data_IF_000071611389
#
_entry.id   IF_000071611389
#
_cell.length_a   1.000
_cell.length_b   1.000
_cell.length_c   1.000
_cell.angle_alpha   90.00
_cell.angle_beta   90.00
_cell.angle_gamma   90.00
#
_symmetry.space_group_name_H-M   'P 1'
#
loop_
_entity.id
_entity.type
_entity.pdbx_description
1 polymer ?
#
# COMPACT_ATOMS: atom_id res chain seq x y z
N UNK A 1 -14.99 15.79 19.73
CA UNK A 1 -13.95 15.30 20.72
C UNK A 1 -14.42 13.79 20.26
N UNK A 2 -15.59 13.05 19.60
CA UNK A 2 -16.08 12.39 18.55
C UNK A 2 -14.93 11.85 17.77
N UNK A 3 -14.95 12.66 16.89
CA UNK A 3 -14.15 12.10 15.49
C UNK A 3 -12.40 12.14 15.74
N UNK A 4 -12.22 12.38 16.87
CA UNK A 4 -10.42 12.41 17.12
C UNK A 4 -10.78 10.65 18.25
N UNK A 5 -11.54 10.62 19.00
CA UNK A 5 -11.74 9.16 19.71
C UNK A 5 -11.55 8.18 18.49
N UNK A 6 -12.97 8.50 17.24
CA UNK A 6 -12.85 7.14 16.33
C UNK A 6 -11.19 6.82 15.49
N UNK A 7 -11.09 8.05 15.42
CA UNK A 7 -9.57 7.91 14.52
C UNK A 7 -8.71 7.11 15.01
N UNK A 8 -8.64 7.86 16.50
CA UNK A 8 -7.49 6.71 17.39
C UNK A 8 -7.69 5.33 17.45
N UNK A 9 -8.69 4.84 17.37
CA UNK A 9 -9.10 3.29 17.88
C UNK A 9 -8.90 3.02 16.36
N UNK A 10 -9.00 3.64 15.21
CA UNK A 10 -8.68 2.74 14.16
C UNK A 10 -6.91 2.90 14.26
N UNK A 11 -6.63 3.61 14.40
CA UNK A 11 -4.90 3.58 14.35
C UNK A 11 -4.55 2.50 15.61
N UNK A 12 -5.05 2.09 16.88
CA UNK A 12 -4.99 1.67 17.88
C UNK A 12 -4.88 -0.24 17.39
N UNK A 13 -6.11 -0.11 16.45
CA UNK A 13 -6.29 -1.47 15.67
C UNK A 13 -5.31 -1.74 14.80
N UNK A 14 -5.12 -1.07 13.99
CA UNK A 14 -3.61 -1.17 13.10
C UNK A 14 -2.11 -1.14 13.84
N UNK A 15 -2.16 -0.74 14.84
CA UNK A 15 -1.17 -1.06 15.96
C UNK A 15 -1.24 -2.56 16.36
N UNK A 16 -2.18 -2.52 16.93
CA UNK A 16 -2.47 -4.06 17.70
C UNK A 16 -2.11 -4.91 16.54
N UNK A 17 -2.55 -4.97 14.94
CA UNK A 17 -2.62 -6.12 14.85
C UNK A 17 -1.13 -6.43 14.29
N UNK A 18 0.32 -5.71 14.52
CA UNK A 18 1.03 -6.05 14.43
C UNK A 18 1.56 -6.78 15.63
N UNK A 19 0.86 -7.13 16.86
CA UNK A 19 1.52 -7.43 17.93
C UNK A 19 0.93 -8.79 18.33
N UNK A 20 1.48 -9.65 18.78
CA UNK A 20 1.31 -11.32 19.53
C UNK A 20 -0.10 -11.50 19.51
N UNK A 21 -0.33 -10.16 20.64
CA UNK A 21 -1.51 -10.45 21.68
C UNK A 21 -2.02 -9.02 21.69
N UNK A 22 -3.27 -9.04 20.70
CA UNK A 22 -3.85 -7.86 20.53
C UNK A 22 -4.11 -7.34 21.63
N UNK A 23 -5.11 -7.71 22.57
CA UNK A 23 -5.61 -7.62 23.68
C UNK A 23 -5.03 -6.85 24.85
N UNK A 24 -3.77 -7.71 25.13
CA UNK A 24 -2.76 -7.20 25.75
C UNK A 24 -2.48 -5.59 25.49
N UNK A 25 -2.06 -5.68 24.08
CA UNK A 25 -1.79 -4.20 23.76
C UNK A 25 -2.52 -3.49 24.00
N UNK A 26 -3.82 -3.52 23.59
CA UNK A 26 -4.81 -2.24 23.50
C UNK A 26 -5.25 -2.23 25.63
N UNK A 27 -5.27 -3.08 26.06
CA UNK A 27 -5.00 -2.39 27.38
C UNK A 27 -4.25 -1.93 27.83
N UNK A 28 -2.67 -2.38 28.26
CA UNK A 28 -1.45 -1.82 27.97
C UNK A 28 -1.57 -0.05 27.81
N UNK A 29 -2.19 -0.31 26.73
CA UNK A 29 -2.11 1.10 25.82
C UNK A 29 -3.05 2.35 26.35
N UNK A 30 -4.13 1.91 26.70
CA UNK A 30 -5.30 2.59 26.73
C UNK A 30 -4.94 2.84 28.76
N UNK A 31 -4.57 2.33 29.39
CA UNK A 31 -4.25 2.41 30.83
C UNK A 31 -2.96 3.53 30.87
N UNK A 32 -1.97 3.51 29.98
CA UNK A 32 -1.21 4.43 29.75
C UNK A 32 -0.95 5.40 29.67
N UNK A 33 -2.26 5.12 28.37
CA UNK A 33 -2.18 7.22 27.29
C UNK A 33 -3.20 7.83 28.26
N UNK A 34 -3.86 7.61 28.93
CA UNK A 34 -5.20 8.33 29.50
C UNK A 34 -6.88 8.71 28.24
N UNK A 35 -6.28 8.09 27.27
CA UNK A 35 -7.32 8.28 26.19
C UNK A 35 -8.59 7.89 26.50
N UNK A 36 -9.21 8.86 26.18
CA UNK A 36 -10.83 8.50 26.91
C UNK A 36 -11.04 7.65 25.83
N UNK A 37 -10.89 6.12 25.52
CA UNK A 37 -11.00 5.16 24.86
C UNK A 37 -11.84 4.26 25.18
N UNK A 38 -13.23 4.28 25.17
CA UNK A 38 -13.98 3.05 25.44
C UNK A 38 -13.65 1.69 25.30
N UNK A 39 -13.29 0.81 26.01
CA UNK A 39 -13.29 -0.66 25.32
C UNK A 39 -14.22 -1.31 24.98
N UNK A 40 -15.69 -0.98 25.58
CA UNK A 40 -17.03 -1.61 24.89
C UNK A 40 -16.59 -0.71 23.46
N UNK A 41 -16.82 0.20 23.30
CA UNK A 41 -16.79 0.91 22.10
C UNK A 41 -16.06 0.01 20.82
N UNK A 42 -14.26 -0.36 21.45
CA UNK A 42 -13.50 -0.69 20.74
C UNK A 42 -13.54 -1.81 20.31
N UNK A 43 -14.51 -3.02 20.70
CA UNK A 43 -14.40 -4.20 20.71
C UNK A 43 -15.58 -4.51 20.03
N UNK A 44 -16.58 -3.54 19.45
CA UNK A 44 -17.79 -3.45 19.08
C UNK A 44 -17.13 -2.91 17.43
N UNK A 45 -16.33 -2.05 17.38
CA UNK A 45 -15.73 -1.66 16.21
C UNK A 45 -14.57 -3.09 15.47
N UNK A 46 -14.41 -3.28 16.65
CA UNK A 46 -13.54 -4.83 15.89
C UNK A 46 -14.37 -6.10 15.24
N UNK A 47 -15.47 -6.05 16.07
CA UNK A 47 -16.36 -6.99 15.53
C UNK A 47 -17.02 -6.64 14.40
N UNK A 48 -17.44 -5.72 14.63
CA UNK A 48 -17.80 -4.67 12.61
C UNK A 48 -17.18 -4.81 12.02
N UNK A 49 -15.80 -4.34 11.92
CA UNK A 49 -14.61 -4.79 10.93
C UNK A 49 -14.37 -6.14 10.89
N UNK A 50 -14.58 -7.20 11.38
CA UNK A 50 -14.46 -9.08 11.39
C UNK A 50 -15.67 -9.40 10.61
N UNK A 51 -16.98 -8.59 10.87
CA UNK A 51 -18.33 -9.15 10.33
C UNK A 51 -18.19 -8.64 8.85
N UNK A 52 -17.43 -7.49 8.40
CA UNK A 52 -16.90 -6.80 6.99
C UNK A 52 -15.92 -7.76 6.50
N UNK A 53 -15.72 -8.70 6.91
CA UNK A 53 -14.44 -9.60 6.43
C UNK A 53 -13.44 -8.66 6.11
N UNK A 54 -13.09 -7.35 7.29
CA UNK A 54 -11.81 -6.26 6.84
C UNK A 54 -10.96 -6.75 7.88
N UNK A 55 -11.00 -7.43 8.46
CA UNK A 55 -9.78 -8.22 9.75
C UNK A 55 -10.45 -9.57 10.20
N UNK A 56 -9.29 -10.74 10.68
CA UNK A 56 -9.58 -11.85 10.57
C UNK A 56 -9.38 -11.67 12.40
N UNK A 57 -10.16 -12.39 13.21
CA UNK A 57 -9.24 -12.59 14.58
C UNK A 57 -8.74 -14.05 14.67
N UNK A 58 -7.64 -14.10 15.11
CA UNK A 58 -7.18 -15.94 15.58
C UNK A 58 -6.16 -15.78 16.63
N UNK A 59 -7.24 -16.44 17.48
CA UNK A 59 -6.88 -16.33 18.98
C UNK A 59 -6.58 -14.93 19.55
N UNK A 60 -5.10 -14.72 19.47
CA UNK A 60 -4.92 -13.17 20.31
C UNK A 60 -4.27 -12.57 19.30
N UNK A 61 -4.41 -12.70 18.17
CA UNK A 61 -4.39 -11.50 16.91
C UNK A 61 -4.95 -11.21 16.26
N UNK A 62 -4.96 -9.74 15.84
CA UNK A 62 -5.69 -8.99 14.56
C UNK A 62 -5.13 -9.15 13.42
N UNK A 63 -5.72 -10.26 12.16
CA UNK A 63 -4.91 -10.00 10.87
C UNK A 63 -6.02 -8.93 9.68
N UNK A 64 -5.38 -7.98 9.21
CA UNK A 64 -6.05 -6.89 8.59
C UNK A 64 -6.08 -7.96 7.14
N UNK A 65 -7.18 -8.28 6.30
CA UNK A 65 -7.39 -9.58 5.41
C UNK A 65 -7.58 -8.20 4.14
N UNK A 66 -8.42 -7.55 4.33
CA UNK A 66 -8.20 -6.37 3.33
C UNK A 66 -7.91 -4.65 4.03
N UNK A 67 -6.90 -4.44 3.28
CA UNK A 67 -5.88 -2.86 3.63
C UNK A 67 -7.08 -2.16 3.16
N UNK A 68 -7.39 -2.34 2.04
CA UNK A 68 -7.77 -0.70 1.39
C UNK A 68 -9.23 -0.37 2.12
N UNK A 69 -9.90 -1.32 2.30
CA UNK A 69 -11.38 -1.42 2.83
C UNK A 69 -10.99 -0.76 4.19
N UNK A 70 -9.80 -1.31 5.42
CA UNK A 70 -9.47 -0.98 6.56
C UNK A 70 -9.16 0.66 6.44
N UNK A 71 -8.37 0.92 5.45
CA UNK A 71 -8.00 2.52 5.19
C UNK A 71 -9.25 2.95 4.73
N UNK A 72 -10.18 3.08 3.70
CA UNK A 72 -11.63 3.30 3.60
C UNK A 72 -11.67 3.63 4.68
N UNK A 73 -12.39 3.10 5.53
CA UNK A 73 -13.22 2.99 6.74
C UNK A 73 -12.12 3.95 7.54
N UNK A 74 -11.24 3.81 7.78
CA UNK A 74 -10.55 4.50 8.56
C UNK A 74 -10.22 6.19 8.41
N UNK A 75 -10.09 6.54 7.07
CA UNK A 75 -10.54 7.84 6.45
C UNK A 75 -12.03 8.26 6.50
N UNK A 76 -13.00 7.54 6.35
CA UNK A 76 -14.06 7.96 6.96
C UNK A 76 -14.40 8.31 8.46
N UNK A 77 -13.79 7.77 9.30
CA UNK A 77 -13.91 8.43 10.51
C UNK A 77 -12.82 9.26 11.20
N UNK A 78 -12.15 9.91 10.28
CA UNK A 78 -11.27 11.11 10.30
C UNK A 78 -9.68 10.60 10.55
N UNK A 79 -9.42 9.54 10.55
CA UNK A 79 -8.21 9.34 10.83
C UNK A 79 -6.98 9.85 9.98
N UNK A 80 -6.42 10.74 9.71
CA UNK A 80 -5.24 11.06 8.74
C UNK A 80 -4.56 9.94 7.59
N UNK A 81 -4.52 9.96 6.22
CA UNK A 81 -4.00 9.17 5.42
C UNK A 81 -2.54 8.87 5.93
N UNK A 82 -1.47 10.56 6.07
CA UNK A 82 -0.12 9.87 6.76
C UNK A 82 -0.21 9.28 7.74
N UNK A 83 -0.54 9.06 8.92
CA UNK A 83 -0.79 8.01 9.82
C UNK A 83 -1.05 6.24 9.93
N UNK A 84 -2.23 6.71 8.95
CA UNK A 84 -2.04 5.26 8.38
C UNK A 84 -1.55 4.58 8.01
N UNK A 85 -1.05 5.40 6.86
CA UNK A 85 0.16 4.72 5.69
C UNK A 85 1.90 4.95 6.26
N UNK A 86 1.96 5.61 7.21
CA UNK A 86 3.29 6.02 8.32
C UNK A 86 2.70 4.34 8.92
N UNK A 87 2.02 3.91 9.52
CA UNK A 87 1.71 2.92 10.50
C UNK A 87 1.79 1.67 10.12
N UNK A 88 1.98 1.37 8.66
CA UNK A 88 2.34 0.27 7.33
C UNK A 88 3.06 -0.49 7.28
N UNK A 89 3.77 -1.21 7.56
CA UNK A 89 4.59 -2.34 7.21
C UNK A 89 5.00 -2.06 5.34
N UNK A 90 6.19 -1.84 4.85
CA UNK A 90 6.59 -2.30 3.92
C UNK A 90 5.55 -3.16 3.10
N UNK A 91 5.25 -4.84 3.20
CA UNK A 91 4.40 -6.01 2.71
C UNK A 91 2.27 -5.43 3.22
N UNK A 92 2.76 -4.66 3.73
CA UNK A 92 1.21 -3.77 3.95
C UNK A 92 0.98 -2.72 2.87
N UNK A 93 2.04 -2.00 2.62
CA UNK A 93 1.96 -0.66 1.77
C UNK A 93 2.03 -1.77 0.29
N UNK A 94 2.68 -2.60 -0.41
CA UNK A 94 2.64 -3.06 -1.01
C UNK A 94 1.56 -3.78 -1.39
N UNK A 95 0.52 -4.94 -0.48
CA UNK A 95 -0.96 -5.27 -0.30
C UNK A 95 -1.92 -4.35 -0.97
N UNK A 96 -1.82 -2.80 -0.48
CA UNK A 96 -2.54 -1.65 -0.58
C UNK A 96 -2.59 -1.25 -1.84
N UNK A 97 -1.05 -1.19 -2.12
CA UNK A 97 -1.29 -0.59 -3.65
C UNK A 97 -1.42 -1.63 -4.57
N UNK A 98 -1.48 -2.85 -4.21
CA UNK A 98 -1.85 -3.75 -5.55
C UNK A 98 -3.58 -4.18 -5.41
N UNK A 99 -4.08 -3.83 -4.23
CA UNK A 99 -5.46 -3.86 -3.92
C UNK A 99 -6.29 -2.72 -4.50
N UNK A 100 -5.39 -1.19 -4.91
CA UNK A 100 -5.85 -0.21 -5.47
C UNK A 100 -6.07 -0.39 -6.76
N UNK A 101 -4.77 -0.89 -7.53
CA UNK A 101 -4.57 -1.29 -9.03
C UNK A 101 -5.24 -2.15 -9.55
N UNK A 102 -5.76 -3.33 -8.82
CA UNK A 102 -6.89 -4.14 -8.66
C UNK A 102 -8.02 -3.54 -9.25
N UNK A 103 -8.73 -2.91 -8.53
CA UNK A 103 -9.44 -2.07 -8.65
C UNK A 103 -9.54 -1.33 -9.75
N UNK A 104 -8.82 -1.19 -10.72
CA UNK A 104 -8.64 -0.79 -11.91
C UNK A 104 -8.66 -1.74 -13.30
N UNK A 105 -9.38 -2.36 -13.17
CA UNK A 105 -9.15 -3.74 -13.97
C UNK A 105 -8.01 -4.69 -14.46
N UNK A 106 -6.87 -3.88 -13.44
CA UNK A 106 -5.67 -4.61 -13.91
C UNK A 106 -5.67 -6.20 -13.55
N UNK A 107 -5.27 -7.19 -14.24
CA UNK A 107 -4.45 -8.58 -14.12
C UNK A 107 -3.34 -7.94 -13.08
N UNK A 108 -3.51 -8.55 -11.32
CA UNK A 108 -2.34 -8.59 -10.63
C UNK A 108 -0.85 -9.87 -10.35
N UNK A 109 0.43 -9.34 -10.54
CA UNK A 109 0.89 -10.38 -10.38
C UNK A 109 2.11 -9.42 -9.44
N UNK A 110 2.17 -10.11 -7.97
CA UNK A 110 3.09 -9.31 -6.52
C UNK A 110 3.97 -10.13 -6.92
N UNK A 111 5.23 -9.76 -6.20
CA UNK A 111 6.34 -10.06 -6.12
C UNK A 111 7.20 -10.85 -6.91
N UNK A 112 6.84 -10.51 -8.16
CA UNK A 112 6.85 -11.23 -9.61
C UNK A 112 8.40 -11.03 -9.81
N UNK A 113 8.83 -12.63 -10.04
CA UNK A 113 10.26 -13.06 -9.85
C UNK A 113 10.72 -13.54 -11.62
N UNK A 114 11.84 -12.64 -12.33
CA UNK A 114 12.21 -14.07 -13.40
C UNK A 114 13.80 -14.10 -13.72
N UNK A 115 14.04 -14.18 -14.35
CA UNK A 115 15.76 -14.62 -14.74
C UNK A 115 16.00 -14.30 -15.81
N UNK A 116 16.95 -13.45 -16.19
CA UNK A 116 17.46 -12.83 -17.50
C UNK A 116 19.12 -12.62 -17.78
N UNK A 117 19.61 -13.50 -18.74
CA UNK A 117 21.21 -13.46 -18.78
C UNK A 117 21.83 -13.95 -17.37
N UNK A 118 21.24 -14.76 -17.03
CA UNK A 118 22.06 -15.36 -15.45
C UNK A 118 21.55 -14.28 -14.09
N UNK A 119 21.27 -13.08 -14.64
CA UNK A 119 20.73 -11.73 -13.28
C UNK A 119 18.98 -12.30 -13.00
N UNK A 120 19.12 -12.27 -12.04
CA UNK A 120 17.38 -12.31 -10.96
C UNK A 120 16.88 -11.36 -10.94
N UNK A 121 15.82 -10.93 -11.15
CA UNK A 121 14.66 -9.63 -11.11
C UNK A 121 13.41 -9.72 -10.33
N UNK A 122 13.22 -8.82 -9.58
CA UNK A 122 12.07 -8.55 -9.21
C UNK A 122 10.89 -7.44 -8.97
N UNK A 123 10.19 -7.67 -8.94
CA UNK A 123 9.66 -6.26 -9.42
C UNK A 123 7.95 -6.35 -8.13
N UNK A 124 7.81 -5.33 -7.42
CA UNK A 124 6.99 -5.59 -6.52
C UNK A 124 5.55 -5.78 -6.59
N UNK A 125 5.06 -5.42 -7.63
CA UNK A 125 3.94 -5.22 -8.63
C UNK A 125 3.92 -5.33 -10.48
N UNK A 126 3.93 -6.75 -10.73
CA UNK A 126 3.36 -6.51 -12.46
C UNK A 126 1.32 -6.07 -12.51
N UNK A 127 1.64 -5.10 -13.14
CA UNK A 127 0.28 -5.14 -13.70
C UNK A 127 -0.48 -4.83 -14.87
N UNK A 128 -1.31 -5.83 -15.50
CA UNK A 128 -1.46 -6.11 -16.90
C UNK A 128 -2.96 -5.44 -17.22
N UNK A 129 -2.93 -4.71 -17.85
CA UNK A 129 -4.48 -4.20 -18.95
C UNK A 129 -4.10 -4.04 -20.37
N UNK A 130 -5.09 -5.19 -21.04
CA UNK A 130 -4.37 -5.20 -22.69
C UNK A 130 -3.50 -5.13 -22.59
N UNK A 131 -2.58 -4.36 -23.59
CA UNK A 131 -1.30 -3.95 -23.98
C UNK A 131 -0.50 -3.00 -23.29
N UNK A 132 -1.23 -2.76 -22.09
CA UNK A 132 -0.49 -1.90 -20.76
C UNK A 132 0.31 -2.72 -19.84
N UNK A 133 1.56 -2.80 -19.53
CA UNK A 133 1.75 -3.15 -18.50
C UNK A 133 2.85 -2.41 -17.60
N UNK A 134 1.79 -2.06 -16.14
CA UNK A 134 2.65 -1.13 -15.04
C UNK A 134 3.70 -2.24 -14.48
N UNK A 135 5.19 -1.70 -14.39
CA UNK A 135 6.01 -2.37 -13.48
C UNK A 135 5.88 -1.37 -12.46
N UNK A 136 5.64 -1.60 -10.72
CA UNK A 136 5.59 -0.81 -10.28
C UNK A 136 6.54 -1.23 -9.02
N UNK A 137 6.88 -0.40 -7.84
CA UNK A 137 8.07 -0.56 -7.53
C UNK A 137 7.41 0.11 -5.92
N UNK A 138 7.06 -0.14 -5.14
CA UNK A 138 6.58 0.37 -3.49
C UNK A 138 7.58 0.74 -3.27
N UNK A 139 7.72 2.16 -2.66
CA UNK A 139 8.75 2.49 -1.64
C UNK A 139 8.08 3.07 -0.77
N UNK A 140 8.07 2.69 1.01
CA UNK A 140 7.92 3.86 1.98
C UNK A 140 8.84 4.48 2.17
N UNK A 141 9.17 6.02 1.33
CA UNK A 141 10.24 6.66 1.27
C UNK A 141 10.48 7.33 2.33
N UNK A 142 12.20 6.99 3.32
CA UNK A 142 12.30 8.36 4.03
C UNK A 142 13.17 9.10 3.78
N UNK A 143 13.32 10.74 4.02
CA UNK A 143 13.83 11.54 3.61
C UNK A 143 16.10 11.51 2.97
N UNK A 144 15.99 10.48 3.53
CA UNK A 144 17.67 10.11 3.25
C UNK A 144 17.53 9.27 2.31
N UNK A 145 17.12 8.63 1.49
CA UNK A 145 16.88 7.29 0.39
C UNK A 145 17.36 8.45 -1.29
N UNK A 146 17.76 7.80 -1.82
CA UNK A 146 18.35 8.40 -3.06
C UNK A 146 17.21 7.97 -4.28
N UNK A 147 16.50 9.45 -4.56
CA UNK A 147 15.13 8.69 -5.32
C UNK A 147 15.51 8.71 -6.63
N UNK A 148 16.83 9.15 -7.51
CA UNK A 148 17.37 9.31 -8.69
C UNK A 148 17.68 8.21 -8.75
N UNK A 149 18.53 7.05 -8.02
CA UNK A 149 18.95 5.64 -8.36
C UNK A 149 18.23 5.06 -7.82
N UNK A 150 16.88 4.95 -6.98
CA UNK A 150 16.04 3.97 -7.41
C UNK A 150 15.10 3.97 -8.49
N UNK A 151 14.99 4.84 -8.78
CA UNK A 151 13.62 5.44 -10.08
C UNK A 151 15.03 4.47 -11.53
N UNK A 152 16.49 5.02 -11.39
CA UNK A 152 17.37 4.42 -12.72
C UNK A 152 17.11 2.69 -12.28
N UNK A 153 17.54 2.53 -11.08
CA UNK A 153 17.34 0.75 -10.74
C UNK A 153 16.11 0.18 -11.33
N UNK A 154 14.78 0.72 -11.28
CA UNK A 154 13.67 -0.02 -11.75
C UNK A 154 12.98 0.65 -12.93
N UNK A 155 14.00 1.19 -13.82
CA UNK A 155 13.60 1.39 -14.77
C UNK A 155 14.35 0.63 -16.00
N UNK A 156 15.74 -0.20 -15.37
CA UNK A 156 16.75 -1.06 -15.85
C UNK A 156 15.77 -2.24 -15.24
N UNK A 157 14.94 -2.80 -14.30
CA UNK A 157 14.43 -3.59 -14.16
C UNK A 157 13.15 -3.90 -14.90
N UNK A 158 12.75 -2.46 -15.45
CA UNK A 158 11.02 -2.57 -16.19
C UNK A 158 11.74 -2.83 -17.75
N UNK A 159 12.41 -2.32 -18.05
CA UNK A 159 13.36 -2.79 -19.68
C UNK A 159 13.84 -4.09 -19.56
N UNK A 160 14.38 -4.46 -18.63
CA UNK A 160 15.25 -6.02 -18.49
C UNK A 160 13.51 -7.09 -18.83
N UNK A 161 12.22 -6.69 -18.15
CA UNK A 161 11.03 -7.24 -18.15
C UNK A 161 10.33 -7.25 -19.24
N UNK A 162 10.02 -6.23 -20.09
CA UNK A 162 10.27 -5.90 -21.65
C UNK A 162 11.06 -7.48 -22.46
N UNK A 163 12.49 -6.97 -22.25
CA UNK A 163 13.38 -8.10 -22.99
C UNK A 163 12.67 -9.75 -22.23
N UNK A 164 12.41 -9.89 -21.28
CA UNK A 164 11.92 -11.00 -20.78
C UNK A 164 10.34 -11.39 -20.89
N UNK A 165 9.63 -10.39 -21.48
CA UNK A 165 8.11 -11.16 -21.68
C UNK A 165 8.87 -11.70 -23.02
N UNK A 166 9.28 -10.82 -23.78
CA UNK A 166 9.57 -11.06 -25.69
C UNK A 166 8.16 -10.96 -26.17
N UNK A 167 6.97 -9.94 -25.88
CA UNK A 167 5.69 -9.68 -26.65
C UNK A 167 5.91 -8.29 -27.39
N UNK A 168 5.70 -8.87 -28.65
CA UNK A 168 5.33 -7.81 -29.22
C UNK A 168 4.27 -6.71 -29.09
N UNK A 169 4.01 -4.99 -29.49
CA UNK A 169 3.09 -4.27 -28.96
C UNK A 169 2.80 -4.62 -27.13
N UNK A 170 3.57 -4.13 -26.96
CA UNK A 170 3.13 -4.60 -25.50
C UNK A 170 4.04 -3.03 -24.95
N UNK A 171 3.24 -2.29 -24.09
CA UNK A 171 4.14 -0.88 -23.44
C UNK A 171 4.03 -0.83 -21.91
N UNK A 172 5.51 -0.98 -21.61
CA UNK A 172 5.52 -1.39 -20.26
C UNK A 172 5.90 0.38 -19.28
N UNK A 173 5.28 0.45 -18.43
CA UNK A 173 5.35 1.88 -17.84
C UNK A 173 5.80 1.71 -16.57
N UNK A 174 7.25 1.85 -16.47
CA UNK A 174 7.77 2.27 -15.35
C UNK A 174 6.86 3.14 -13.90
N UNK A 175 6.74 2.44 -12.72
CA UNK A 175 6.17 3.40 -11.66
C UNK A 175 6.61 3.16 -10.41
N UNK A 176 7.12 4.23 -9.12
CA UNK A 176 7.38 3.92 -8.65
C UNK A 176 6.38 4.96 -7.94
N UNK A 177 5.69 3.82 -6.51
CA UNK A 177 4.89 4.22 -6.07
C UNK A 177 5.59 4.60 -4.21
N UNK A 178 4.94 5.92 -3.51
CA UNK A 178 5.45 6.72 -2.75
C UNK A 178 4.84 6.92 -1.81
N UNK A 179 4.45 6.68 -0.59
CA UNK A 179 3.75 7.22 0.32
C UNK A 179 3.58 8.35 0.45
N UNK A 180 4.62 9.71 0.59
CA UNK A 180 3.93 11.09 0.31
C UNK A 180 4.81 11.97 -1.06
N UNK A 181 4.60 13.18 -0.83
CA UNK A 181 5.04 14.15 -2.64
C UNK A 181 6.49 13.90 -2.11
N UNK A 182 7.04 13.75 -3.42
CA UNK A 182 8.37 14.16 -3.24
C UNK A 182 8.85 15.26 -3.69
N UNK A 183 7.96 16.28 -4.97
CA UNK A 183 8.25 16.80 -5.21
C UNK A 183 8.44 16.97 -6.81
N UNK A 184 9.40 15.26 -7.36
CA UNK A 184 9.11 14.68 -8.38
C UNK A 184 8.42 13.45 -9.36
N UNK A 185 7.22 14.64 -10.41
CA UNK A 185 6.14 13.42 -10.56
C UNK A 185 7.30 12.48 -11.29
N UNK A 186 8.32 12.47 -12.18
CA UNK A 186 8.91 11.54 -12.88
C UNK A 186 10.87 11.69 -12.56
N UNK A 187 10.95 10.96 -12.86
CA UNK A 187 12.80 10.87 -13.04
C UNK A 187 13.09 9.36 -14.33
N UNK A 188 13.35 10.22 -15.03
CA UNK A 188 14.02 9.68 -16.19
C UNK A 188 12.44 8.98 -16.83
N UNK A 189 12.39 8.02 -17.53
CA UNK A 189 10.97 7.60 -17.36
C UNK A 189 10.55 6.49 -16.45
N UNK A 190 10.27 6.74 -15.47
CA UNK A 190 10.14 6.44 -13.92
C UNK A 190 8.52 7.39 -13.23
N UNK A 191 7.73 6.98 -13.74
CA UNK A 191 6.85 8.21 -13.00
C UNK A 191 6.84 7.67 -11.31
N UNK A 192 6.79 8.60 -10.42
CA UNK A 192 6.83 8.49 -9.32
C UNK A 192 5.57 9.48 -8.62
N UNK A 193 4.52 8.43 -8.12
CA UNK A 193 3.13 8.52 -8.05
C UNK A 193 2.79 7.86 -6.24
N UNK A 194 2.82 9.64 -5.52
CA UNK A 194 2.58 9.45 -4.47
C UNK A 194 1.10 9.00 -4.02
N UNK A 195 1.02 7.87 -3.21
CA UNK A 195 -0.07 6.66 -2.93
C UNK A 195 -1.76 7.82 -2.71
N UNK A 196 -1.72 9.31 -2.30
CA UNK A 196 -2.36 9.75 -2.47
C UNK A 196 -3.45 10.02 -4.04
N UNK A 197 -2.48 10.30 -5.29
CA UNK A 197 -2.15 10.68 -6.59
C UNK A 197 -2.60 9.02 -7.10
N UNK A 198 -2.56 8.14 -6.73
CA UNK A 198 -2.80 6.90 -7.47
C UNK A 198 -3.28 6.79 -8.42
N UNK A 199 -5.16 6.52 -7.18
CA UNK A 199 -6.29 6.61 -7.91
C UNK A 199 -6.42 7.28 -9.40
N UNK A 200 -5.67 8.76 -9.53
CA UNK A 200 -6.09 9.30 -10.61
C UNK A 200 -5.10 9.39 -11.88
N UNK A 201 -3.43 9.03 -11.07
CA UNK A 201 -2.70 8.36 -11.99
C UNK A 201 -2.97 7.31 -13.02
N UNK A 202 -3.82 6.51 -12.04
CA UNK A 202 -4.40 4.85 -13.05
C UNK A 202 -5.66 5.39 -13.94
N UNK A 203 -6.45 6.23 -13.33
CA UNK A 203 -7.85 6.91 -14.52
C UNK A 203 -6.90 7.52 -15.60
N UNK A 204 -5.71 8.02 -15.63
CA UNK A 204 -5.44 8.76 -17.17
C UNK A 204 -3.99 8.32 -17.76
N UNK A 205 -3.77 6.77 -17.27
CA UNK A 205 -2.63 6.46 -18.09
C UNK A 205 -2.66 6.89 -19.23
N UNK A 206 -3.67 5.95 -20.31
CA UNK A 206 -3.81 6.16 -21.95
C UNK A 206 -3.55 7.55 -22.05
N UNK A 207 -3.88 8.49 -21.13
CA UNK A 207 -3.03 10.01 -21.96
C UNK A 207 -1.66 10.24 -21.31
N UNK A 208 -1.27 8.99 -20.44
CA UNK A 208 0.16 9.66 -20.18
C UNK A 208 1.49 9.09 -20.70
N UNK A 209 0.81 7.92 -21.67
CA UNK A 209 1.72 7.38 -22.26
C UNK A 209 1.58 7.25 -24.11
N UNK A 210 0.68 8.48 -24.78
CA UNK A 210 0.40 8.59 -25.59
C UNK A 210 1.35 9.86 -26.11
#
# INVERSE_FOLDING_TARGET
MSRGIKAASYLLILYSSKRKNYKIFINDFIEKSEMPIDTSYLNKLIDELAKLNIIELKEEKIIIKNMLGFLEKSLLHGCPLEYLVEALTWKEFEDLCSQIVSNFSYEIKRNYRFKLNNKRYEIDIVAIKGNIVLSIDCKQWSRHSNLSSAAQKHEEKSYMLRKYLRKENITIVPVIVVYKDTGSPRIGNTFIVPIYKLKNFLNNIPQIIL
#
